data_IF_405263796331
#
_entry.id   IF_405263796331
#
_cell.length_a   1.000
_cell.length_b   1.000
_cell.length_c   1.000
_cell.angle_alpha   90.00
_cell.angle_beta   90.00
_cell.angle_gamma   90.00
#
_symmetry.space_group_name_H-M   'P 1'
#
loop_
_entity.id
_entity.type
_entity.pdbx_description
1 polymer ?
#
# COMPACT_ATOMS: atom_id res chain seq x y z
N UNK A 1 10.45 -17.29 -0.50
CA UNK A 1 9.39 -16.42 -0.32
C UNK A 1 9.82 -15.43 -0.92
N UNK A 2 9.14 -14.77 -1.84
CA UNK A 2 9.29 -13.66 -2.47
C UNK A 2 8.39 -12.47 -1.99
N UNK A 3 9.01 -11.30 -2.78
CA UNK A 3 7.77 -9.99 -1.92
C UNK A 3 6.64 -10.48 -2.10
N UNK A 4 6.23 -10.51 -3.60
CA UNK A 4 4.77 -10.69 -3.43
C UNK A 4 4.15 -11.58 -3.31
N UNK A 5 4.61 -13.01 -2.97
CA UNK A 5 4.07 -13.67 -1.61
C UNK A 5 3.81 -13.65 0.06
N UNK A 6 5.10 -12.98 0.37
CA UNK A 6 5.23 -12.18 1.59
C UNK A 6 3.60 -11.38 1.59
N UNK A 7 3.48 -10.13 0.78
CA UNK A 7 2.71 -9.39 0.32
C UNK A 7 1.16 -10.13 0.40
N UNK A 8 0.98 -11.15 -0.24
CA UNK A 8 -0.10 -11.75 -0.52
C UNK A 8 -0.50 -12.48 0.93
N UNK A 9 0.29 -13.39 1.63
CA UNK A 9 0.09 -13.94 2.54
C UNK A 9 0.19 -13.04 3.96
N UNK A 10 0.42 -12.01 4.19
CA UNK A 10 0.29 -10.90 5.68
C UNK A 10 0.26 -9.48 5.43
N UNK A 11 -0.19 -9.12 4.28
CA UNK A 11 -0.87 -7.65 4.03
C UNK A 11 -2.28 -7.56 3.01
N UNK A 12 -2.35 -8.68 2.00
CA UNK A 12 -3.26 -8.89 1.36
C UNK A 12 -4.28 -9.23 1.46
N UNK A 13 -3.97 -10.49 2.25
CA UNK A 13 -4.46 -11.64 3.00
C UNK A 13 -6.04 -11.44 3.55
N UNK A 14 -7.07 -12.06 2.92
CA UNK A 14 -8.66 -11.71 2.69
C UNK A 14 -9.14 -10.08 2.59
N UNK A 15 -8.37 -9.62 1.79
CA UNK A 15 -8.41 -8.35 1.02
C UNK A 15 -8.85 -8.38 -0.42
N UNK A 16 -9.89 -7.83 -1.14
CA UNK A 16 -10.70 -7.61 -2.72
C UNK A 16 -9.17 -6.84 -3.40
N UNK A 17 -8.74 -7.39 -4.18
CA UNK A 17 -8.01 -6.75 -5.09
C UNK A 17 -9.16 -6.53 -6.60
N UNK A 18 -9.07 -5.07 -6.26
CA UNK A 18 -10.17 -4.51 -7.37
C UNK A 18 -9.50 -3.94 -8.53
N UNK A 19 -8.46 -4.19 -8.66
CA UNK A 19 -7.89 -3.59 -10.39
C UNK A 19 -8.79 -4.09 -11.70
N UNK A 20 -9.35 -3.80 -11.83
CA UNK A 20 -10.18 -4.54 -13.18
C UNK A 20 -9.74 -4.16 -14.47
N UNK A 21 -8.63 -3.54 -14.56
CA UNK A 21 -7.36 -3.68 -15.24
C UNK A 21 -7.18 -2.03 -16.14
N UNK A 22 -7.80 -1.48 -14.63
CA UNK A 22 -7.38 0.45 -15.35
C UNK A 22 -5.91 0.99 -15.19
N UNK A 23 -4.91 0.13 -13.98
CA UNK A 23 -3.87 0.82 -13.52
C UNK A 23 -2.55 0.31 -14.50
N UNK A 24 -1.87 -1.11 -14.37
CA UNK A 24 -0.54 -1.87 -14.63
C UNK A 24 -0.71 -2.75 -14.42
N UNK A 25 -0.80 -3.72 -15.29
CA UNK A 25 -1.15 -5.31 -15.01
C UNK A 25 -0.30 -5.56 -14.00
N UNK A 26 -0.77 -6.56 -13.03
CA UNK A 26 -0.26 -7.07 -11.91
C UNK A 26 0.01 -6.01 -10.56
N UNK A 27 -0.66 -4.90 -10.25
CA UNK A 27 -0.57 -3.90 -8.94
C UNK A 27 -2.40 -4.12 -8.45
N UNK A 28 -1.88 -4.50 -7.50
CA UNK A 28 -2.89 -4.50 -6.06
C UNK A 28 -3.81 -3.31 -6.29
N UNK A 29 -5.29 -3.11 -6.08
CA UNK A 29 -5.72 -2.09 -5.97
C UNK A 29 -6.74 -2.55 -4.33
N UNK A 30 -7.00 -1.39 -3.68
CA UNK A 30 -8.52 -1.89 -2.77
C UNK A 30 -9.15 -0.40 -2.59
N UNK A 31 -10.40 -1.04 -2.53
CA UNK A 31 -11.37 0.22 -1.23
C UNK A 31 -10.58 1.06 -0.18
N UNK A 32 -10.99 2.14 0.17
CA UNK A 32 -10.79 2.72 0.83
C UNK A 32 -10.58 1.66 2.56
N UNK A 33 -11.68 1.11 2.18
CA UNK A 33 -11.68 0.23 3.91
C UNK A 33 -10.46 -0.93 4.00
N UNK A 34 -10.17 -1.10 2.57
CA UNK A 34 -9.50 -2.66 2.58
C UNK A 34 -7.87 -1.57 2.66
N UNK A 35 -7.58 -0.24 1.85
CA UNK A 35 -6.43 0.05 1.70
C UNK A 35 -6.03 0.27 2.70
N UNK A 36 -7.12 1.09 3.98
CA UNK A 36 -6.86 1.30 5.51
C UNK A 36 -6.24 0.44 5.99
N UNK A 37 -6.65 -1.28 5.94
CA UNK A 37 -6.21 -2.40 6.89
C UNK A 37 -4.95 -2.43 6.11
N UNK A 38 -4.48 -2.11 4.76
CA UNK A 38 -3.40 -2.43 4.53
C UNK A 38 -2.76 -1.54 5.06
N UNK A 39 -2.57 -0.71 5.39
CA UNK A 39 -2.13 0.78 6.42
C UNK A 39 -1.52 0.18 7.52
N UNK A 40 -2.26 -0.63 8.27
CA UNK A 40 -2.51 -1.04 9.52
C UNK A 40 -1.28 -2.28 9.58
N UNK A 41 -1.81 -3.18 8.60
CA UNK A 41 -0.76 -4.23 8.53
C UNK A 41 0.46 -3.86 8.34
N UNK A 42 1.05 -3.19 7.63
CA UNK A 42 2.49 -2.45 6.94
C UNK A 42 2.81 -1.98 8.22
N UNK A 43 2.37 -1.05 8.64
CA UNK A 43 3.00 -0.50 10.45
C UNK A 43 3.03 -1.60 11.61
N UNK A 44 2.35 -2.80 11.47
CA UNK A 44 3.00 -3.45 12.14
C UNK A 44 3.83 -4.69 11.62
N UNK A 45 3.82 -4.62 10.80
CA UNK A 45 4.68 -6.13 10.15
C UNK A 45 6.22 -4.88 9.90
N UNK A 46 6.36 -3.95 9.76
CA UNK A 46 7.55 -3.05 9.81
C UNK A 46 7.84 -2.79 7.69
N UNK A 47 6.58 -3.15 7.34
CA UNK A 47 6.76 -3.31 5.58
C UNK A 47 6.81 -1.13 5.38
N UNK A 48 7.83 -1.29 4.37
CA UNK A 48 7.60 0.14 3.81
C UNK A 48 7.04 0.24 2.74
N UNK A 49 6.40 1.20 2.36
CA UNK A 49 5.36 1.69 1.14
C UNK A 49 6.58 3.19 0.51
N UNK A 50 6.97 2.89 -1.18
CA UNK A 50 7.41 3.92 -1.09
C UNK A 50 6.69 5.04 -2.10
N UNK A 51 5.14 4.98 -2.22
CA UNK A 51 4.57 6.00 -3.23
C UNK A 51 2.84 5.02 -2.55
N UNK A 52 2.16 5.88 -2.72
CA UNK A 52 0.34 5.81 -2.76
C UNK A 52 -0.15 6.50 -3.83
N UNK A 53 -1.25 5.91 -4.46
CA UNK A 53 -1.44 6.40 -5.76
C UNK A 53 -3.07 6.16 -5.44
N UNK A 54 -3.76 7.57 -5.27
CA UNK A 54 -5.30 6.93 -5.49
C UNK A 54 -6.04 7.14 -6.69
N UNK A 55 -6.90 6.64 -7.20
CA UNK A 55 -7.31 6.57 -8.33
C UNK A 55 -9.24 7.02 -7.98
N UNK A 56 -9.84 7.35 -8.95
CA UNK A 56 -11.05 7.90 -9.31
C UNK A 56 -11.78 7.67 -10.53
N UNK A 57 -12.95 6.70 -10.76
CA UNK A 57 -13.24 6.96 -11.96
C UNK A 57 -12.33 6.72 -13.05
N UNK A 58 -11.46 5.34 -12.65
CA UNK A 58 -10.41 4.68 -13.40
C UNK A 58 -9.23 5.75 -13.98
N UNK A 59 -8.95 6.98 -12.79
CA UNK A 59 -8.45 7.84 -13.27
C UNK A 59 -7.57 8.35 -12.28
N UNK A 60 -6.22 8.32 -12.57
CA UNK A 60 -5.18 8.64 -11.62
C UNK A 60 -5.49 10.26 -10.73
N UNK A 61 -5.51 9.74 -9.51
CA UNK A 61 -6.17 11.42 -9.32
C UNK A 61 -4.67 12.04 -8.83
N UNK A 62 -3.67 11.43 -8.41
CA UNK A 62 -2.72 11.82 -7.90
C UNK A 62 -1.63 10.49 -7.77
N UNK A 63 -0.18 11.10 -7.24
CA UNK A 63 0.55 10.54 -6.12
C UNK A 63 1.07 11.11 -5.08
N UNK A 64 1.61 10.33 -4.18
CA UNK A 64 2.22 10.65 -3.10
C UNK A 64 3.55 10.09 -2.86
N UNK A 65 4.81 10.33 -2.35
CA UNK A 65 5.85 9.44 -2.50
C UNK A 65 6.49 9.74 -1.03
N UNK A 66 6.81 8.76 0.08
CA UNK A 66 7.63 8.93 0.90
C UNK A 66 8.86 9.98 1.26
N UNK A 67 9.40 10.27 -0.10
CA UNK A 67 10.24 11.68 -0.21
C UNK A 67 9.93 12.85 -0.06
N UNK A 68 8.93 13.20 -0.41
CA UNK A 68 8.38 14.33 -0.73
C UNK A 68 7.83 14.80 1.06
N UNK A 69 7.81 14.17 2.21
CA UNK A 69 7.99 13.75 3.43
C UNK A 69 9.17 13.80 4.20
N UNK A 70 10.15 13.65 3.34
CA UNK A 70 11.40 13.40 3.88
C UNK A 70 11.36 12.11 5.32
N UNK A 71 10.34 11.62 4.60
CA UNK A 71 10.51 10.32 5.49
C UNK A 71 10.88 9.07 5.01
N UNK A 72 11.59 7.94 6.05
CA UNK A 72 11.94 6.75 5.42
C UNK A 72 10.44 5.57 4.96
N UNK A 73 10.30 4.98 3.95
CA UNK A 73 9.69 4.22 3.44
C UNK A 73 8.19 3.75 4.27
N UNK A 74 9.35 3.00 5.90
CA UNK A 74 8.70 2.29 6.64
C UNK A 74 8.26 3.26 7.81
N UNK A 75 8.17 4.36 7.69
CA UNK A 75 7.42 5.62 8.60
C UNK A 75 6.03 5.82 9.12
N UNK A 76 5.32 5.32 9.24
CA UNK A 76 3.97 4.74 9.32
C UNK A 76 3.34 6.85 9.00
N UNK A 77 4.19 7.40 9.74
CA UNK A 77 3.39 9.00 9.78
C UNK A 77 3.05 9.04 8.36
N UNK A 78 4.27 8.87 6.73
CA UNK A 78 4.32 9.31 6.28
C UNK A 78 3.12 8.47 5.82
N UNK A 79 2.74 7.55 5.13
CA UNK A 79 1.94 7.02 4.83
C UNK A 79 0.45 6.94 5.20
N UNK A 80 0.15 7.10 6.48
CA UNK A 80 -0.96 7.98 6.90
C UNK A 80 -1.46 9.18 6.85
N UNK A 81 -0.67 10.10 6.78
CA UNK A 81 -0.93 11.47 6.21
C UNK A 81 -1.15 11.28 5.05
N UNK A 82 -0.47 10.61 4.13
CA UNK A 82 -1.08 10.72 2.39
C UNK A 82 -2.33 10.35 2.55
N UNK A 83 -2.86 9.33 3.03
CA UNK A 83 -3.76 8.50 2.65
C UNK A 83 -5.08 9.41 3.24
N UNK A 84 -4.68 9.83 4.29
CA UNK A 84 -6.22 10.65 5.02
C UNK A 84 -5.82 12.07 4.50
N UNK A 85 -5.04 12.70 3.77
CA UNK A 85 -5.16 13.88 2.92
C UNK A 85 -5.89 13.68 1.78
N UNK A 86 -5.77 12.13 1.03
CA UNK A 86 -6.33 12.07 -0.23
C UNK A 86 -8.02 12.12 0.02
N UNK A 87 -8.00 11.30 1.69
CA UNK A 87 -9.67 10.78 1.76
C UNK A 87 -10.31 12.03 1.97
N UNK A 88 -9.76 13.05 2.16
CA UNK A 88 -10.40 14.59 2.87
C UNK A 88 -10.83 15.11 1.55
N UNK A 89 -10.10 14.90 0.34
CA UNK A 89 -10.55 15.73 -0.99
C UNK A 89 -11.42 15.18 -1.71
N UNK A 90 -11.74 13.78 -1.26
CA UNK A 90 -12.41 12.74 -2.64
C UNK A 90 -12.47 11.91 -1.81
N UNK A 91 -13.73 11.47 -1.95
CA UNK A 91 -14.69 9.94 -1.38
C UNK A 91 -14.64 9.39 -2.49
N UNK A 92 -14.57 7.64 -2.28
CA UNK A 92 -15.05 6.49 -3.05
C UNK A 92 -13.59 6.37 -4.35
N UNK A 93 -12.40 6.85 -3.24
CA UNK A 93 -11.38 7.13 -4.20
C UNK A 93 -10.65 4.78 -4.25
N UNK A 94 -10.23 4.44 -5.04
CA UNK A 94 -9.36 3.12 -4.53
C UNK A 94 -8.12 3.69 -4.35
N UNK A 95 -7.15 2.74 -4.28
CA UNK A 95 -5.82 2.94 -3.89
C UNK A 95 -4.64 2.08 -4.13
N UNK A 96 -4.17 2.55 -4.75
CA UNK A 96 -3.00 1.38 -5.38
C UNK A 96 -0.96 1.76 -4.33
N UNK A 97 -0.48 0.89 -4.42
CA UNK A 97 0.75 1.81 -3.74
C UNK A 97 2.09 0.74 -3.97
N UNK A 98 2.91 1.21 -3.73
CA UNK A 98 4.35 0.54 -4.32
C UNK A 98 5.03 0.09 -2.92
N UNK A 99 5.35 -1.07 -2.65
CA UNK A 99 5.71 -1.79 -1.47
C UNK A 99 7.28 -2.07 -1.57
N UNK A 100 7.77 -1.74 -0.08
CA UNK A 100 9.17 -2.12 0.39
C UNK A 100 9.25 -3.04 0.84
N UNK A 101 9.72 -4.67 0.57
CA UNK A 101 9.58 -5.88 1.91
C UNK A 101 11.52 -5.85 1.93
N UNK A 102 11.71 -5.64 3.31
CA UNK A 102 13.33 -6.06 3.29
C UNK A 102 13.92 -7.40 3.09
N UNK A 103 14.96 -7.66 2.98
CA UNK A 103 15.48 -9.16 3.16
C UNK A 103 15.55 -9.82 4.12
N UNK A 104 15.73 -8.79 5.42
CA UNK A 104 15.56 -9.52 6.68
C UNK A 104 14.06 -10.15 7.14
N UNK A 105 13.40 -9.20 6.61
CA UNK A 105 11.96 -9.81 6.62
C UNK A 105 11.52 -10.71 6.41
N UNK A 106 12.14 -10.81 5.16
CA UNK A 106 11.51 -11.91 4.30
C UNK A 106 12.42 -13.36 5.07
N UNK A 107 13.73 -13.12 5.33
CA UNK A 107 14.56 -14.31 5.91
C UNK A 107 13.16 -14.60 7.38
N UNK A 108 13.11 -13.92 8.83
CA UNK A 108 12.74 -13.70 9.57
C UNK A 108 10.95 -15.20 9.44
N UNK A 109 10.59 -14.79 7.86
CA UNK A 109 9.67 -15.97 8.18
C UNK A 109 9.49 -16.97 7.77
N UNK A 110 11.10 -17.26 7.03
CA UNK A 110 11.59 -19.04 6.76
C UNK A 110 11.88 -19.45 8.11
N UNK A 111 12.26 -18.51 9.09
CA UNK A 111 12.84 -19.09 10.68
C UNK A 111 11.73 -19.54 11.22
N UNK A 112 10.94 -19.85 11.18
CA UNK A 112 9.48 -19.98 11.88
C UNK A 112 8.87 -21.03 11.20
#
# INVERSE_FOLDING_TARGET
MTKEEFLEAHIFQGLDNINDGFDIENTHCFSESDFNTVIERTEKLGVGIYAIAPWHDGKLFGAKVNEDYRKKATDARWYKTAFFAFKRKQEKMKYTATFRVSEALLKKQISK
#
